data_IF_562842816687
#
_entry.id   IF_562842816687
#
_cell.length_a   1.000
_cell.length_b   1.000
_cell.length_c   1.000
_cell.angle_alpha   90.00
_cell.angle_beta   90.00
_cell.angle_gamma   90.00
#
_symmetry.space_group_name_H-M   'P 1'
#
loop_
_entity.id
_entity.type
_entity.pdbx_description
1 polymer ?
#
# COMPACT_ATOMS: atom_id res chain seq x y z
N UNK A 1 -8.62 15.52 -37.21
CA UNK A 1 -9.07 16.15 -36.21
C UNK A 1 -9.44 15.06 -34.61
N UNK A 2 -9.54 13.82 -35.04
CA UNK A 2 -10.02 13.21 -34.01
C UNK A 2 -8.72 12.64 -33.00
N UNK A 3 -7.46 12.23 -33.15
CA UNK A 3 -6.18 11.99 -32.40
C UNK A 3 -5.74 13.20 -31.65
N UNK A 4 -6.13 13.93 -31.49
CA UNK A 4 -5.57 14.94 -30.76
C UNK A 4 -6.92 15.58 -29.96
N UNK A 5 -8.15 15.09 -29.97
CA UNK A 5 -9.00 15.33 -29.10
C UNK A 5 -8.93 13.57 -27.94
N UNK A 6 -8.64 12.66 -29.14
CA UNK A 6 -8.54 10.97 -27.97
C UNK A 6 -7.45 11.13 -26.88
N UNK A 7 -6.24 12.38 -27.75
CA UNK A 7 -5.40 12.31 -26.70
C UNK A 7 -5.48 13.27 -25.38
N UNK A 8 -6.00 14.47 -25.76
CA UNK A 8 -6.80 14.94 -24.51
C UNK A 8 -7.74 14.34 -23.85
N UNK A 9 -8.74 14.06 -24.20
CA UNK A 9 -9.89 12.80 -23.17
C UNK A 9 -8.39 11.64 -22.15
N UNK A 10 -7.67 11.20 -23.41
CA UNK A 10 -6.77 10.45 -22.38
C UNK A 10 -5.90 10.99 -20.67
N UNK A 11 -5.83 12.31 -21.77
CA UNK A 11 -4.78 13.34 -20.49
C UNK A 11 -5.95 13.25 -19.05
N UNK A 12 -6.78 14.61 -19.67
CA UNK A 12 -7.90 14.24 -18.81
C UNK A 12 -8.34 13.34 -17.57
N UNK A 13 -8.44 11.88 -18.61
CA UNK A 13 -8.95 11.06 -17.14
C UNK A 13 -7.84 10.42 -16.87
N UNK A 14 -6.33 10.07 -17.14
CA UNK A 14 -5.48 10.41 -16.60
C UNK A 14 -5.19 11.27 -15.33
N UNK A 15 -5.22 12.71 -15.40
CA UNK A 15 -5.51 13.52 -14.56
C UNK A 15 -6.55 13.54 -13.44
N UNK A 16 -7.88 13.30 -13.74
CA UNK A 16 -8.69 13.02 -12.61
C UNK A 16 -8.30 11.86 -11.74
N UNK A 17 -8.13 10.49 -12.87
CA UNK A 17 -7.43 9.68 -12.09
C UNK A 17 -6.52 9.94 -10.95
N UNK A 18 -5.45 10.51 -11.21
CA UNK A 18 -4.14 10.95 -10.67
C UNK A 18 -4.94 11.87 -9.58
N UNK A 19 -5.36 12.93 -9.49
CA UNK A 19 -6.02 14.12 -8.86
C UNK A 19 -7.19 13.61 -7.91
N UNK A 20 -8.06 12.84 -8.12
CA UNK A 20 -9.46 12.81 -7.77
C UNK A 20 -9.32 12.54 -5.96
N UNK A 21 -8.52 11.45 -5.75
CA UNK A 21 -8.59 11.63 -4.03
C UNK A 21 -8.07 13.20 -3.36
N UNK A 22 -7.25 14.00 -4.31
CA UNK A 22 -6.85 15.08 -3.51
C UNK A 22 -8.08 16.25 -4.06
N UNK A 23 -8.79 16.04 -5.03
CA UNK A 23 -9.78 17.15 -5.36
C UNK A 23 -11.03 17.18 -4.47
N UNK A 24 -11.45 15.37 -4.93
CA UNK A 24 -12.86 15.30 -4.38
C UNK A 24 -12.50 15.51 -2.89
N UNK A 25 -11.59 15.20 -2.08
CA UNK A 25 -11.34 14.88 -0.77
C UNK A 25 -11.24 16.37 0.05
N UNK A 26 -10.38 17.60 -0.96
CA UNK A 26 -10.40 18.82 -0.75
C UNK A 26 -11.68 19.58 -0.66
N UNK A 27 -13.03 19.03 -1.43
CA UNK A 27 -13.97 19.78 -1.63
C UNK A 27 -14.84 19.18 -0.83
N UNK A 28 -15.07 17.80 -0.23
CA UNK A 28 -15.79 17.42 0.52
C UNK A 28 -15.26 18.29 2.11
N UNK A 29 -14.38 17.61 2.77
CA UNK A 29 -13.08 18.31 3.54
C UNK A 29 -13.94 20.00 3.43
N UNK A 30 -13.65 20.59 2.85
CA UNK A 30 -14.48 22.31 3.12
C UNK A 30 -15.75 22.32 3.08
N UNK A 31 -17.07 21.36 2.66
CA UNK A 31 -18.04 21.77 2.39
C UNK A 31 -18.65 21.29 3.72
N UNK A 32 -18.06 20.19 4.26
CA UNK A 32 -17.97 19.48 5.62
C UNK A 32 -17.95 20.86 6.83
N UNK A 33 -16.84 21.06 6.73
CA UNK A 33 -16.11 22.01 7.30
C UNK A 33 -17.07 23.33 7.58
N UNK A 34 -17.69 24.27 6.50
CA UNK A 34 -18.31 24.91 6.42
C UNK A 34 -19.75 24.99 7.37
N UNK A 35 -20.08 23.56 6.96
CA UNK A 35 -21.27 23.27 7.77
C UNK A 35 -21.01 23.28 9.48
N UNK A 36 -20.31 22.68 9.79
CA UNK A 36 -19.49 23.34 11.32
C UNK A 36 -19.55 24.83 11.48
N UNK A 37 -18.69 25.63 10.51
CA UNK A 37 -18.87 26.94 10.70
C UNK A 37 -20.11 27.58 10.58
N UNK A 38 -21.29 27.08 10.46
CA UNK A 38 -22.26 27.70 10.15
C UNK A 38 -22.45 27.35 11.76
N UNK A 39 -22.78 26.55 12.05
CA UNK A 39 -23.53 25.87 13.46
C UNK A 39 -22.55 27.21 14.61
N UNK A 40 -21.35 27.06 14.31
CA UNK A 40 -20.72 27.93 15.20
C UNK A 40 -21.12 29.22 15.72
N UNK A 41 -21.20 29.61 13.90
CA UNK A 41 -21.67 31.35 13.68
C UNK A 41 -23.24 31.71 14.03
N UNK A 42 -24.03 30.47 13.84
CA UNK A 42 -25.52 30.93 13.98
C UNK A 42 -26.08 29.91 15.53
N UNK A 43 -24.85 29.66 16.36
CA UNK A 43 -25.68 29.15 17.20
C UNK A 43 -26.81 29.23 17.89
N UNK A 44 -27.28 30.48 18.04
CA UNK A 44 -28.67 31.16 18.80
C UNK A 44 -29.95 30.85 18.26
N UNK A 45 -29.76 30.60 16.72
CA UNK A 45 -30.78 30.37 15.71
C UNK A 45 -30.96 28.64 15.25
N UNK A 46 -30.09 28.05 15.82
CA UNK A 46 -30.56 26.55 16.01
C UNK A 46 -30.97 26.24 16.77
N UNK A 47 -32.07 25.02 17.04
CA UNK A 47 -32.67 23.92 17.95
C UNK A 47 -31.22 23.29 18.19
N UNK A 48 -31.28 22.25 19.23
CA UNK A 48 -30.54 21.53 19.70
C UNK A 48 -30.32 20.32 18.91
N UNK A 49 -31.39 19.98 18.62
CA UNK A 49 -32.30 18.81 17.36
C UNK A 49 -31.09 19.39 15.97
N UNK A 50 -31.36 21.02 15.57
CA UNK A 50 -30.90 21.25 14.48
C UNK A 50 -29.26 21.01 14.53
N UNK A 51 -28.90 21.43 15.63
CA UNK A 51 -27.17 21.36 15.77
C UNK A 51 -27.06 20.28 15.07
N UNK A 52 -27.37 18.96 16.12
CA UNK A 52 -27.07 17.63 16.31
C UNK A 52 -27.43 17.20 14.48
N UNK A 53 -28.37 17.52 13.79
CA UNK A 53 -28.37 17.09 11.84
C UNK A 53 -27.25 17.54 11.20
N UNK A 54 -26.95 19.02 11.54
CA UNK A 54 -25.90 19.37 10.35
C UNK A 54 -24.55 18.95 10.69
N UNK A 55 -24.25 18.81 12.18
CA UNK A 55 -23.04 18.25 12.81
C UNK A 55 -23.11 16.90 12.11
N UNK A 56 -24.22 16.17 11.90
CA UNK A 56 -23.73 14.57 11.58
C UNK A 56 -23.32 14.83 10.27
N UNK A 57 -24.29 15.36 9.40
CA UNK A 57 -24.00 15.51 7.93
C UNK A 57 -22.38 16.19 7.59
N UNK A 58 -22.16 17.29 8.70
CA UNK A 58 -21.01 17.87 8.34
C UNK A 58 -20.11 16.69 8.36
N UNK A 59 -20.04 15.82 9.48
CA UNK A 59 -19.23 14.52 9.83
C UNK A 59 -19.54 13.40 8.65
N UNK A 60 -20.55 13.09 7.98
CA UNK A 60 -20.48 12.28 7.09
C UNK A 60 -19.63 13.04 5.60
N UNK A 61 -19.62 14.14 5.63
CA UNK A 61 -18.51 14.53 4.66
C UNK A 61 -17.40 14.74 4.45
N UNK A 62 -16.90 15.49 6.68
CA UNK A 62 -15.40 15.59 6.30
C UNK A 62 -14.65 14.41 6.59
N UNK A 63 -15.34 12.84 7.21
CA UNK A 63 -14.53 11.68 7.30
C UNK A 63 -14.05 11.40 5.92
N UNK A 64 -15.20 11.18 4.75
CA UNK A 64 -14.42 10.76 3.91
C UNK A 64 -13.32 11.41 3.24
N UNK A 65 -13.23 13.08 3.46
CA UNK A 65 -12.62 13.78 2.73
C UNK A 65 -11.35 13.65 3.26
N UNK A 66 -11.34 13.33 4.64
CA UNK A 66 -10.05 13.35 5.32
C UNK A 66 -9.49 11.94 4.80
N UNK A 67 -9.66 10.69 5.03
CA UNK A 67 -9.98 9.68 4.28
C UNK A 67 -9.26 9.75 3.12
N UNK A 68 -9.56 10.38 1.65
CA UNK A 68 -9.23 10.65 0.82
C UNK A 68 -7.67 11.08 0.76
N UNK A 69 -7.42 12.34 1.41
CA UNK A 69 -6.52 13.34 1.73
C UNK A 69 -5.33 12.59 2.54
N UNK A 70 -5.30 11.35 3.27
CA UNK A 70 -4.79 10.75 4.36
C UNK A 70 -4.02 10.08 3.14
N UNK A 71 -5.42 9.06 2.74
CA UNK A 71 -4.67 8.27 1.71
C UNK A 71 -3.30 8.66 0.75
N UNK A 72 -3.85 9.86 0.14
CA UNK A 72 -3.07 10.62 -1.35
C UNK A 72 -1.56 10.95 -0.74
N UNK A 73 -1.48 11.56 0.74
CA UNK A 73 -0.70 11.65 1.50
C UNK A 73 0.25 10.45 1.74
N UNK A 74 -0.12 9.17 2.15
CA UNK A 74 0.42 8.06 2.14
C UNK A 74 0.91 7.81 1.35
N UNK A 75 0.38 7.45 -0.33
CA UNK A 75 0.74 7.49 -1.30
C UNK A 75 2.09 8.06 -2.26
N UNK A 76 1.74 9.42 -1.97
CA UNK A 76 2.90 10.86 -2.06
C UNK A 76 4.21 10.23 -1.12
N UNK A 77 3.83 10.20 -0.14
CA UNK A 77 5.09 10.24 0.83
C UNK A 77 5.81 8.86 1.05
N UNK A 78 5.45 8.01 0.75
CA UNK A 78 6.02 6.86 0.73
C UNK A 78 6.31 6.08 -1.01
N UNK A 79 5.87 6.80 -1.66
CA UNK A 79 5.90 6.06 -3.23
C UNK A 79 7.36 6.11 -3.56
N UNK A 80 8.70 6.61 -3.17
CA UNK A 80 9.61 6.45 -3.96
C UNK A 80 10.05 5.41 -2.71
N UNK A 81 9.81 5.11 -1.77
CA UNK A 81 10.24 3.44 -1.09
C UNK A 81 9.76 2.51 -1.24
N UNK A 82 8.10 2.69 -1.87
CA UNK A 82 7.25 1.28 -2.51
C UNK A 82 8.07 0.65 -3.65
N UNK A 83 8.78 2.11 -4.84
CA UNK A 83 9.54 2.28 -5.90
C UNK A 83 10.77 1.15 -5.66
N UNK A 84 11.18 1.70 -4.36
CA UNK A 84 12.77 1.30 -4.49
C UNK A 84 13.14 -0.47 -3.79
N UNK A 85 12.09 -0.83 -3.18
CA UNK A 85 11.65 -2.56 -3.01
C UNK A 85 11.94 -2.84 -4.03
N UNK A 86 12.43 -2.72 -5.14
CA UNK A 86 12.27 -3.62 -6.62
C UNK A 86 13.26 -5.04 -6.40
N UNK A 87 13.05 -5.92 -7.14
CA UNK A 87 13.64 -7.17 -6.87
C UNK A 87 14.65 -7.12 -6.62
N UNK A 88 15.82 -6.47 -7.29
CA UNK A 88 17.35 -6.51 -7.36
C UNK A 88 18.07 -6.88 -5.31
N UNK A 89 16.77 -5.98 -4.63
CA UNK A 89 17.00 -6.06 -3.19
C UNK A 89 16.80 -7.41 -2.39
N UNK A 90 16.15 -7.81 -3.15
CA UNK A 90 15.87 -9.50 -2.27
C UNK A 90 16.36 -10.42 -2.59
N UNK A 91 17.86 -10.14 -3.32
CA UNK A 91 18.53 -11.53 -3.22
C UNK A 91 19.59 -11.58 -2.55
N UNK A 92 19.79 -10.96 -1.47
CA UNK A 92 20.62 -11.42 0.17
C UNK A 92 19.52 -11.87 0.76
N UNK A 93 19.84 -12.83 1.36
CA UNK A 93 18.85 -13.33 2.17
C UNK A 93 19.10 -13.13 3.62
N UNK A 94 20.09 -12.10 3.53
CA UNK A 94 20.35 -11.07 5.22
C UNK A 94 19.52 -9.73 5.05
N UNK A 95 18.98 -9.63 3.57
CA UNK A 95 18.03 -8.17 3.32
C UNK A 95 16.51 -8.29 3.44
N UNK A 96 16.00 -9.56 3.39
CA UNK A 96 14.89 -9.81 3.64
C UNK A 96 14.45 -9.03 5.08
N UNK A 97 15.05 -9.59 6.35
CA UNK A 97 14.73 -9.33 7.47
C UNK A 97 15.08 -7.78 7.77
N UNK A 98 15.95 -7.40 7.49
CA UNK A 98 16.46 -5.36 7.07
C UNK A 98 15.56 -5.01 6.73
N UNK A 99 14.98 -5.51 5.32
CA UNK A 99 13.74 -4.65 4.72
C UNK A 99 12.70 -4.61 5.73
N UNK A 100 12.06 -5.96 6.05
CA UNK A 100 10.57 -6.13 6.81
C UNK A 100 11.21 -5.23 7.83
N UNK A 101 12.19 -4.85 8.69
CA UNK A 101 12.48 -4.15 9.69
C UNK A 101 12.11 -3.02 9.86
N UNK A 102 12.81 -2.05 8.60
CA UNK A 102 12.57 -1.25 7.77
C UNK A 102 10.72 -0.30 7.73
N UNK A 103 10.31 -1.56 6.99
CA UNK A 103 8.92 -1.59 6.81
C UNK A 103 8.14 -1.51 7.94
N UNK A 104 8.43 -2.24 8.78
CA UNK A 104 7.49 -1.99 10.35
C UNK A 104 8.02 -0.63 11.17
N UNK A 105 9.07 -0.43 11.07
CA UNK A 105 9.76 0.96 11.40
C UNK A 105 9.26 2.57 11.02
N UNK A 106 8.67 2.26 9.57
CA UNK A 106 8.09 3.11 8.96
C UNK A 106 6.66 3.32 9.02
N UNK A 107 5.73 1.87 9.49
CA UNK A 107 4.76 1.45 10.44
C UNK A 107 4.46 2.58 11.12
N UNK A 108 5.28 2.13 12.00
CA UNK A 108 5.50 2.42 13.21
C UNK A 108 5.68 4.34 13.45
N UNK A 109 6.13 4.36 12.80
CA UNK A 109 6.52 6.05 12.49
C UNK A 109 5.24 6.93 12.12
N UNK A 110 4.68 6.21 10.61
CA UNK A 110 3.34 7.06 10.30
C UNK A 110 2.54 6.96 11.26
N UNK A 111 1.98 6.22 12.11
CA UNK A 111 0.96 6.02 13.06
C UNK A 111 1.70 6.91 14.34
N UNK A 112 2.86 6.78 14.49
CA UNK A 112 2.77 7.97 15.28
C UNK A 112 2.97 9.44 15.34
N UNK A 113 3.36 9.72 14.04
CA UNK A 113 3.17 11.42 13.74
C UNK A 113 1.63 11.41 13.48
N UNK A 114 1.15 10.35 12.93
CA UNK A 114 -0.75 10.81 12.91
C UNK A 114 -1.06 10.68 14.53
N UNK A 115 -0.48 9.94 15.36
CA UNK A 115 -1.15 10.58 16.84
C UNK A 115 -0.74 11.37 17.03
N UNK A 116 0.39 12.02 16.88
CA UNK A 116 0.63 13.61 17.22
C UNK A 116 -0.14 14.27 17.05
N UNK A 117 -0.82 14.29 15.50
CA UNK A 117 -1.54 15.33 15.16
C UNK A 117 -2.78 15.53 15.77
N UNK A 118 -3.27 14.46 15.88
CA UNK A 118 -4.95 14.10 16.59
C UNK A 118 -4.33 14.38 17.80
N UNK A 119 -3.53 14.39 18.72
CA UNK A 119 -3.20 14.98 20.43
C UNK A 119 -3.54 15.85 20.10
N UNK A 120 -2.56 16.93 19.18
CA UNK A 120 -2.88 18.21 18.84
C UNK A 120 -4.45 18.87 18.67
N UNK A 121 -4.98 18.13 17.78
CA UNK A 121 -6.89 18.51 17.66
C UNK A 121 -7.51 18.16 18.50
N UNK A 122 -7.13 16.72 19.47
CA UNK A 122 -8.45 16.72 20.73
C UNK A 122 -7.81 17.95 21.68
N UNK A 123 -6.61 18.41 21.90
CA UNK A 123 -6.07 19.19 23.03
C UNK A 123 -7.24 21.01 22.49
N UNK A 124 -7.04 20.83 20.98
CA UNK A 124 -7.58 21.96 20.55
C UNK A 124 -8.94 22.10 21.41
N UNK A 125 -9.90 20.94 20.65
CA UNK A 125 -11.33 20.65 21.29
C UNK A 125 -11.51 20.75 22.62
N UNK A 126 -10.51 20.38 23.05
CA UNK A 126 -10.61 20.67 25.33
C UNK A 126 -10.83 21.87 25.38
N UNK A 127 -9.37 22.84 25.11
CA UNK A 127 -9.34 23.74 25.37
C UNK A 127 -10.66 24.65 24.38
N UNK A 128 -11.40 24.54 23.30
CA UNK A 128 -12.61 25.12 23.23
C UNK A 128 -13.83 24.77 24.20
N UNK A 129 -13.92 23.10 24.48
CA UNK A 129 -14.87 22.89 25.22
C UNK A 129 -14.52 24.36 26.80
N UNK A 130 -13.55 24.17 27.27
CA UNK A 130 -13.30 24.94 28.17
C UNK A 130 -13.42 26.45 27.80
N UNK A 131 -13.08 27.26 26.68
CA UNK A 131 -13.36 28.25 26.82
C UNK A 131 -14.69 28.34 26.89
N UNK A 132 -15.79 27.47 25.97
CA UNK A 132 -17.18 28.00 25.93
C UNK A 132 -17.51 27.39 27.40
N UNK A 133 -17.04 26.54 28.28
CA UNK A 133 -17.74 26.61 29.33
C UNK A 133 -17.53 27.71 30.10
N UNK A 134 -16.37 28.09 29.95
CA UNK A 134 -16.01 29.17 30.97
C UNK A 134 -17.24 31.15 30.51
N UNK A 135 -16.96 31.22 28.97
CA UNK A 135 -17.75 32.05 28.26
C UNK A 135 -19.21 32.22 28.26
N UNK A 136 -19.44 31.53 28.41
CA UNK A 136 -21.35 31.00 28.44
C UNK A 136 -21.98 30.03 29.00
N UNK A 137 -23.35 30.55 29.64
CA UNK A 137 -24.64 29.83 30.41
C UNK A 137 -24.79 28.92 29.94
N UNK A 138 -25.13 27.97 30.85
CA UNK A 138 -25.42 26.37 30.67
C UNK A 138 -26.61 26.42 29.46
N UNK A 139 -26.26 25.50 28.92
CA UNK A 139 -26.56 24.67 27.98
C UNK A 139 -26.89 24.64 26.37
N UNK A 140 -26.33 25.38 25.40
CA UNK A 140 -26.62 25.22 23.84
C UNK A 140 -25.19 25.21 23.48
N UNK A 141 -24.19 25.14 24.19
CA UNK A 141 -22.85 25.22 23.43
C UNK A 141 -22.20 23.74 24.07
N UNK A 142 -22.34 22.61 24.53
CA UNK A 142 -22.19 22.04 25.18
C UNK A 142 -22.09 20.42 23.84
N UNK A 143 -23.81 20.68 23.14
CA UNK A 143 -23.44 20.12 22.78
C UNK A 143 -22.59 20.10 21.14
N UNK A 144 -22.58 21.14 20.64
CA UNK A 144 -21.43 21.31 19.80
C UNK A 144 -20.23 20.84 19.74
N UNK A 145 -19.72 21.38 21.47
CA UNK A 145 -18.20 20.47 22.00
C UNK A 145 -18.73 18.99 21.83
N UNK A 146 -19.59 18.08 22.55
CA UNK A 146 -19.55 17.03 22.37
C UNK A 146 -19.39 16.14 21.02
N UNK A 147 -19.95 16.51 20.10
CA UNK A 147 -19.83 17.04 18.57
C UNK A 147 -18.68 16.73 17.93
N UNK A 148 -17.64 17.50 18.42
CA UNK A 148 -16.25 17.65 18.06
C UNK A 148 -15.47 16.74 18.66
N UNK A 149 -15.29 16.15 19.85
CA UNK A 149 -15.02 15.49 20.44
C UNK A 149 -15.57 14.21 19.75
N UNK A 150 -16.56 13.99 19.62
CA UNK A 150 -17.02 12.88 18.79
C UNK A 150 -16.38 12.63 17.02
N UNK A 151 -16.41 13.95 16.44
CA UNK A 151 -15.65 14.09 15.20
C UNK A 151 -14.16 13.45 15.28
N UNK A 152 -13.84 14.14 16.37
CA UNK A 152 -11.92 13.62 16.11
C UNK A 152 -12.13 12.07 16.49
N UNK A 153 -12.64 11.51 17.27
CA UNK A 153 -12.72 10.20 17.74
C UNK A 153 -13.11 9.26 16.70
N UNK A 154 -14.26 9.79 15.78
CA UNK A 154 -13.95 9.02 14.59
C UNK A 154 -13.04 9.11 13.92
N UNK A 155 -12.65 10.75 13.54
CA UNK A 155 -11.27 10.68 12.63
C UNK A 155 -10.54 9.91 12.66
N UNK A 156 -10.40 9.63 13.94
CA UNK A 156 -9.10 8.23 14.82
C UNK A 156 -9.31 6.94 14.33
N UNK A 157 -10.16 6.72 13.96
CA UNK A 157 -10.55 5.21 13.43
C UNK A 157 -10.56 5.10 12.35
N UNK A 158 -10.76 6.00 11.09
CA UNK A 158 -11.29 5.73 9.94
C UNK A 158 -9.50 6.38 9.67
N UNK A 159 -8.85 7.10 9.91
CA UNK A 159 -7.82 7.56 9.84
C UNK A 159 -7.06 6.41 9.68
N UNK A 160 -7.06 5.74 10.87
CA UNK A 160 -5.93 4.38 11.58
C UNK A 160 -6.06 3.50 10.35
N UNK A 161 -7.68 3.01 10.32
CA UNK A 161 -8.00 2.06 9.12
C UNK A 161 -7.51 2.31 7.66
N UNK A 162 -7.31 3.74 7.31
CA UNK A 162 -6.50 4.24 6.00
C UNK A 162 -5.48 3.72 5.91
N UNK A 163 -4.60 4.33 6.88
CA UNK A 163 -3.15 4.02 7.23
C UNK A 163 -2.69 2.43 7.27
N UNK A 164 -3.78 1.18 7.89
CA UNK A 164 -3.30 0.13 8.00
C UNK A 164 -3.47 -0.71 6.93
N UNK A 165 -4.38 0.20 6.10
CA UNK A 165 -5.01 -1.14 4.74
C UNK A 165 -4.04 -0.49 3.90
N UNK A 166 -3.47 0.61 3.70
CA UNK A 166 -2.61 1.17 3.00
C UNK A 166 -0.93 0.26 3.34
N UNK A 167 -0.65 0.57 4.33
CA UNK A 167 0.40 -0.45 4.70
C UNK A 167 0.32 -2.38 4.74
N UNK A 168 -0.75 -2.65 4.66
CA UNK A 168 -1.27 -4.33 4.50
C UNK A 168 -1.15 -4.52 2.69
N UNK A 169 -1.76 -3.37 1.92
CA UNK A 169 -1.87 -3.08 0.38
C UNK A 169 -0.64 -3.22 0.19
N UNK A 170 0.34 -2.24 0.67
CA UNK A 170 1.95 -2.26 0.19
C UNK A 170 2.89 -4.01 0.47
N UNK A 171 2.41 -4.32 1.90
CA UNK A 171 2.98 -5.75 2.28
C UNK A 171 2.75 -6.93 1.18
N UNK A 172 1.37 -6.68 0.92
CA UNK A 172 0.69 -7.67 -0.31
C UNK A 172 1.71 -7.72 -1.30
N UNK A 173 1.60 -6.62 -2.37
CA UNK A 173 2.42 -6.63 -3.56
C UNK A 173 4.03 -6.46 -2.82
N UNK A 174 4.55 -6.47 -2.33
CA UNK A 174 6.07 -6.70 -2.08
C UNK A 174 5.99 -8.50 -1.67
N UNK A 175 5.34 -9.33 -1.36
CA UNK A 175 4.47 -10.33 -1.05
C UNK A 175 4.87 -11.44 -2.04
N UNK A 176 3.56 -10.79 -3.26
CA UNK A 176 3.55 -11.00 -4.32
C UNK A 176 4.69 -11.40 -5.49
N UNK A 177 5.47 -10.24 -5.22
CA UNK A 177 6.56 -9.64 -6.36
C UNK A 177 7.84 -11.00 -5.85
N UNK A 178 8.19 -11.05 -4.76
CA UNK A 178 8.80 -11.57 -3.79
C UNK A 178 8.60 -13.27 -4.39
N UNK A 179 7.46 -13.81 -4.42
CA UNK A 179 6.93 -14.92 -4.83
C UNK A 179 7.17 -15.22 -6.05
N UNK A 180 6.73 -14.64 -7.11
CA UNK A 180 6.90 -14.47 -8.84
C UNK A 180 8.16 -14.59 -9.12
N UNK A 181 8.75 -13.83 -8.09
CA UNK A 181 10.30 -13.93 -8.23
C UNK A 181 11.48 -15.33 -7.82
N UNK A 182 10.84 -15.92 -7.05
CA UNK A 182 11.43 -17.15 -6.11
C UNK A 182 11.12 -18.30 -7.55
N UNK A 183 9.50 -17.98 -7.93
CA UNK A 183 9.12 -19.40 -8.71
C UNK A 183 9.90 -19.24 -9.91
N UNK A 184 10.36 -17.83 -10.58
CA UNK A 184 11.30 -17.53 -11.34
C UNK A 184 12.61 -18.50 -11.51
N UNK A 185 13.38 -18.46 -10.36
CA UNK A 185 14.31 -18.72 -9.87
C UNK A 185 14.39 -20.19 -9.94
N UNK A 186 13.43 -20.65 -9.27
CA UNK A 186 13.30 -22.39 -9.47
C UNK A 186 13.21 -22.56 -10.79
N UNK A 187 11.76 -22.29 -11.19
CA UNK A 187 11.97 -22.71 -12.84
C UNK A 187 13.67 -22.39 -13.64
N UNK A 188 14.50 -21.61 -13.27
CA UNK A 188 15.88 -21.28 -14.06
C UNK A 188 16.87 -22.42 -13.75
N UNK A 189 16.76 -22.98 -12.12
CA UNK A 189 17.55 -23.75 -11.45
C UNK A 189 17.20 -25.07 -11.82
N UNK A 190 15.93 -25.35 -11.91
CA UNK A 190 15.20 -26.36 -12.72
C UNK A 190 15.45 -27.07 -13.98
N UNK A 191 15.75 -25.80 -15.19
CA UNK A 191 16.71 -26.33 -16.62
C UNK A 191 17.77 -26.38 -16.64
N UNK A 192 18.12 -25.58 -15.45
CA UNK A 192 19.72 -25.83 -15.03
C UNK A 192 20.18 -27.66 -14.91
N UNK A 193 19.16 -27.67 -13.52
CA UNK A 193 19.75 -28.89 -13.21
C UNK A 193 19.36 -30.33 -14.87
N UNK A 194 18.09 -29.55 -16.01
CA UNK A 194 17.58 -30.49 -16.53
C UNK A 194 18.86 -31.04 -17.77
N UNK A 195 19.40 -29.59 -17.84
CA UNK A 195 20.42 -29.32 -18.76
C UNK A 195 21.48 -30.46 -18.85
N UNK A 196 21.90 -30.51 -17.46
CA UNK A 196 23.05 -31.14 -16.68
C UNK A 196 22.79 -32.39 -16.98
N UNK A 197 21.99 -32.63 -16.42
CA UNK A 197 21.34 -34.39 -16.60
C UNK A 197 21.18 -34.90 -18.45
N UNK A 198 20.74 -33.95 -19.32
CA UNK A 198 20.73 -34.24 -20.82
C UNK A 198 22.66 -34.60 -21.20
N UNK A 199 23.18 -33.65 -20.24
CA UNK A 199 24.42 -33.89 -20.58
C UNK A 199 25.13 -34.64 -20.01
N UNK A 200 24.56 -35.57 -18.88
CA UNK A 200 25.68 -36.73 -18.16
C UNK A 200 24.78 -37.80 -19.10
N UNK A 201 23.28 -37.95 -19.27
CA UNK A 201 22.86 -39.18 -20.10
C UNK A 201 23.74 -39.12 -21.47
N UNK A 202 24.01 -38.15 -22.23
CA UNK A 202 24.84 -37.85 -23.55
C UNK A 202 26.25 -38.54 -23.39
N UNK A 203 27.26 -37.80 -22.07
CA UNK A 203 28.20 -38.61 -21.84
C UNK A 203 28.15 -40.41 -21.85
N UNK A 204 27.60 -40.66 -20.79
CA UNK A 204 27.19 -42.25 -20.87
C UNK A 204 26.80 -43.06 -21.66
N UNK A 205 26.09 -42.54 -22.74
CA UNK A 205 25.88 -43.18 -23.36
C UNK A 205 26.84 -42.97 -25.00
N UNK A 206 27.49 -41.75 -25.26
CA UNK A 206 28.73 -42.22 -25.51
C UNK A 206 29.90 -43.22 -25.73
N UNK A 207 29.85 -43.23 -24.02
CA UNK A 207 30.87 -44.18 -23.35
C UNK A 207 30.38 -45.22 -23.42
N UNK A 208 28.69 -46.09 -23.40
CA UNK A 208 28.71 -47.47 -23.65
C UNK A 208 28.56 -47.64 -25.34
N UNK A 209 28.92 -46.43 -26.27
CA UNK A 209 28.67 -46.81 -27.62
C UNK A 209 30.27 -46.99 -27.75
N UNK A 210 31.17 -46.38 -26.96
CA UNK A 210 33.00 -46.53 -27.33
C UNK A 210 32.94 -47.80 -27.46
N UNK A 211 32.39 -48.17 -25.96
CA UNK A 211 32.42 -49.51 -25.21
C UNK A 211 32.24 -50.68 -26.15
N UNK A 212 31.23 -50.53 -26.57
CA UNK A 212 30.37 -51.82 -27.63
C UNK A 212 31.32 -51.46 -28.85
N UNK A 213 31.99 -50.46 -29.44
CA UNK A 213 32.73 -50.38 -30.76
C UNK A 213 33.85 -50.59 -30.70
N UNK A 214 34.36 -50.48 -30.03
CA UNK A 214 35.62 -51.22 -29.08
C UNK A 214 35.98 -52.58 -28.86
N UNK A 215 34.86 -53.12 -28.25
CA UNK A 215 34.43 -54.44 -27.84
C UNK A 215 34.28 -55.26 -29.25
N UNK A 216 33.70 -54.78 -30.27
CA UNK A 216 33.82 -55.64 -31.37
C UNK A 216 34.89 -55.29 -32.48
N UNK A 217 35.54 -53.86 -32.60
CA UNK A 217 36.94 -54.00 -33.55
C UNK A 217 38.18 -54.78 -32.50
N UNK A 218 38.32 -54.94 -31.46
CA UNK A 218 38.70 -56.14 -30.51
C UNK A 218 38.88 -57.70 -31.11
N UNK A 219 36.95 -57.77 -31.13
CA UNK A 219 36.65 -59.07 -31.18
C UNK A 219 36.92 -59.77 -32.69
N UNK A 220 37.52 -58.88 -33.77
CA UNK A 220 38.10 -59.31 -34.99
C UNK A 220 39.16 -59.96 -35.33
N UNK A 221 40.03 -58.80 -34.55
CA UNK A 221 41.37 -59.59 -34.73
C UNK A 221 41.81 -60.55 -34.05
N UNK A 222 40.92 -60.77 -32.88
CA UNK A 222 41.21 -61.81 -31.91
C UNK A 222 40.75 -63.29 -32.00
N UNK A 223 39.51 -63.15 -33.38
CA UNK A 223 39.15 -64.54 -33.77
C UNK A 223 39.99 -65.07 -34.30
N UNK A 224 40.88 -63.87 -35.63
CA UNK A 224 41.59 -64.58 -36.63
C UNK A 224 42.93 -64.99 -36.02
N UNK A 225 43.44 -64.75 -34.99
CA UNK A 225 44.41 -65.12 -33.72
C UNK A 225 44.04 -66.50 -33.15
N UNK A 226 42.78 -66.42 -32.85
CA UNK A 226 42.49 -67.77 -31.90
C UNK A 226 41.94 -69.10 -33.05
N UNK A 227 42.02 -68.62 -34.61
CA UNK A 227 41.29 -69.57 -35.45
C UNK A 227 42.50 -70.49 -36.20
N UNK A 228 44.01 -69.73 -36.09
CA UNK A 228 44.58 -70.53 -36.68
C UNK A 228 45.53 -71.03 -35.65
#
# INVERSE_FOLDING_TARGET
MDTKWKNMVKAIKKFIKEYYDCVFGSLLFIIGSFLFFVVLVNRYYFSTWGVWRICLIGNILVQPGICLLVRRYMKLRYRNWSQKGSAETYLQDTEDSIYYQTWKAKEKQSEKRFRNILAVELSAAAAYLFFISYSSGWGWNYAAGYMMVATVFIEYICCREVIQRYWRSELDQIMERTESFFQKRLEQALEIERKSLEKVSRSDQLRVDLITNVSHDLKTPLTSIVGY
#
